data_IF_340945940338
#
_entry.id   IF_340945940338
#
_cell.length_a   1.000
_cell.length_b   1.000
_cell.length_c   1.000
_cell.angle_alpha   90.00
_cell.angle_beta   90.00
_cell.angle_gamma   90.00
#
_symmetry.space_group_name_H-M   'P 1'
#
loop_
_entity.id
_entity.type
_entity.pdbx_description
1 polymer ?
#
# COMPACT_ATOMS: atom_id res chain seq x y z
N UNK A 1 -13.91 -19.44 -7.50
CA UNK A 1 -15.27 -19.09 -7.24
C UNK A 1 -15.37 -17.88 -5.83
N UNK A 2 -14.85 -18.22 -4.84
CA UNK A 2 -14.84 -16.84 -3.57
C UNK A 2 -14.47 -16.13 -3.92
N UNK A 3 -13.38 -16.02 -4.47
CA UNK A 3 -12.03 -15.02 -4.83
C UNK A 3 -12.74 -14.31 -5.53
N UNK A 4 -13.41 -14.53 -6.61
CA UNK A 4 -14.11 -13.52 -7.64
C UNK A 4 -15.60 -12.85 -7.27
N UNK A 5 -16.22 -13.02 -6.28
CA UNK A 5 -17.21 -12.78 -5.86
C UNK A 5 -16.59 -11.70 -4.28
N UNK A 6 -15.28 -11.09 -4.67
CA UNK A 6 -14.86 -9.97 -3.68
C UNK A 6 -14.04 -10.19 -2.39
N UNK A 7 -14.43 -11.75 -1.95
CA UNK A 7 -13.91 -12.73 -0.46
C UNK A 7 -12.63 -11.92 -0.53
N UNK A 8 -11.94 -11.26 0.80
CA UNK A 8 -10.78 -11.18 0.90
C UNK A 8 -10.01 -12.27 1.39
N UNK A 9 -8.54 -12.35 1.40
CA UNK A 9 -7.85 -13.27 2.66
C UNK A 9 -8.36 -13.40 3.87
N UNK A 10 -8.54 -12.51 4.94
CA UNK A 10 -9.17 -11.58 5.92
C UNK A 10 -10.15 -12.02 5.82
N UNK A 11 -11.23 -12.14 5.22
CA UNK A 11 -12.63 -12.43 5.36
C UNK A 11 -12.33 -13.97 5.16
N UNK A 12 -12.19 -14.56 4.18
CA UNK A 12 -11.88 -16.35 4.65
C UNK A 12 -11.03 -16.51 5.69
N UNK A 13 -9.56 -15.97 6.19
CA UNK A 13 -9.49 -16.36 7.18
C UNK A 13 -10.38 -16.34 8.61
N UNK A 14 -10.93 -15.31 9.03
CA UNK A 14 -11.99 -15.04 9.90
C UNK A 14 -13.47 -16.26 9.51
N UNK A 15 -13.47 -16.34 8.27
CA UNK A 15 -14.67 -17.47 7.90
C UNK A 15 -14.50 -19.09 8.41
N UNK A 16 -12.69 -18.99 8.34
CA UNK A 16 -12.53 -20.49 8.52
C UNK A 16 -11.65 -20.72 9.75
N UNK A 17 -11.56 -19.84 10.72
CA UNK A 17 -10.63 -19.72 11.46
C UNK A 17 -8.90 -19.72 11.79
N UNK A 18 -8.46 -19.64 10.34
CA UNK A 18 -7.26 -20.46 10.13
C UNK A 18 -6.52 -18.75 10.17
N UNK A 19 -4.98 -18.66 9.74
CA UNK A 19 -4.58 -17.72 9.69
C UNK A 19 -4.25 -16.60 8.39
N UNK A 20 -4.82 -15.31 8.25
CA UNK A 20 -4.60 -14.92 6.99
C UNK A 20 -3.32 -15.23 6.03
N UNK A 21 -2.09 -15.76 6.56
CA UNK A 21 -0.97 -16.28 5.54
C UNK A 21 -1.43 -17.42 5.30
N UNK A 22 -1.82 -18.25 5.99
CA UNK A 22 -2.17 -19.64 5.25
C UNK A 22 -3.32 -19.51 4.31
N UNK A 23 -4.14 -18.67 4.53
CA UNK A 23 -5.07 -18.91 2.98
C UNK A 23 -4.33 -18.43 2.28
N UNK A 24 -3.53 -17.31 2.22
CA UNK A 24 -3.00 -16.48 1.27
C UNK A 24 -2.15 -17.59 0.15
N UNK A 25 -1.10 -18.63 1.03
CA UNK A 25 -0.06 -19.35 0.94
C UNK A 25 -1.21 -20.70 0.07
N UNK A 26 -2.16 -21.43 0.80
CA UNK A 26 -3.31 -22.05 -0.11
C UNK A 26 -3.85 -21.57 -1.41
N UNK A 27 -4.01 -20.18 -1.76
CA UNK A 27 -4.68 -19.89 -2.86
C UNK A 27 -3.21 -19.59 -3.45
N UNK A 28 -2.54 -18.96 -3.09
CA UNK A 28 -0.83 -19.08 -4.02
C UNK A 28 -0.58 -20.63 -4.52
N UNK A 29 -0.71 -21.84 -3.89
CA UNK A 29 -0.44 -22.70 -3.84
C UNK A 29 -1.54 -23.59 -5.05
N UNK A 30 -2.79 -23.11 -5.16
CA UNK A 30 -3.89 -23.05 -5.67
C UNK A 30 -3.93 -22.53 -7.46
N UNK A 31 -2.96 -21.82 -7.21
CA UNK A 31 -2.73 -21.05 -8.73
C UNK A 31 -3.91 -19.82 -8.88
N UNK A 32 -4.95 -19.65 -7.66
CA UNK A 32 -5.57 -18.80 -7.61
C UNK A 32 -5.17 -17.49 -7.17
N UNK A 33 -4.43 -16.49 -8.10
CA UNK A 33 -3.82 -15.41 -8.61
C UNK A 33 -4.80 -14.16 -8.92
N UNK A 34 -5.35 -13.21 -8.74
CA UNK A 34 -5.68 -12.04 -9.12
C UNK A 34 -4.74 -12.02 -10.81
N UNK A 35 -5.30 -11.29 -11.77
CA UNK A 35 -5.05 -10.81 -13.50
C UNK A 35 -5.71 -9.71 -12.82
N UNK A 36 -5.17 -9.05 -13.75
CA UNK A 36 -5.17 -7.17 -13.90
C UNK A 36 -5.84 -6.57 -15.25
N UNK A 37 -6.80 -6.09 -15.26
CA UNK A 37 -7.81 -5.40 -16.96
C UNK A 37 -7.31 -4.12 -16.79
N UNK A 38 -6.78 -3.49 -17.86
CA UNK A 38 -7.35 -2.28 -18.72
C UNK A 38 -8.54 -1.84 -18.74
N UNK A 39 -8.37 -0.29 -18.09
CA UNK A 39 -9.89 0.50 -18.38
C UNK A 39 -9.41 1.50 -19.92
N UNK A 40 -10.20 1.10 -20.79
CA UNK A 40 -9.92 1.50 -21.93
C UNK A 40 -11.08 2.45 -22.68
N UNK A 41 -12.54 2.50 -22.32
CA UNK A 41 -13.71 2.79 -22.70
C UNK A 41 -14.48 2.55 -23.56
N UNK A 42 -14.09 1.31 -23.83
CA UNK A 42 -14.26 0.73 -25.17
C UNK A 42 -14.47 -0.53 -25.07
N UNK A 43 -14.47 -1.32 -23.83
CA UNK A 43 -14.81 -2.83 -23.51
C UNK A 43 -14.22 -3.89 -24.54
N UNK A 44 -12.93 -3.61 -24.39
CA UNK A 44 -11.91 -4.26 -25.64
C UNK A 44 -12.38 -4.22 -27.13
N UNK A 45 -12.64 -3.25 -27.55
CA UNK A 45 -13.27 -2.96 -29.21
C UNK A 45 -11.87 -2.32 -29.82
N UNK A 46 -11.11 -1.75 -29.16
CA UNK A 46 -9.86 -1.57 -29.42
C UNK A 46 -9.34 -1.34 -28.53
N UNK A 47 -7.62 -1.44 -28.94
CA UNK A 47 -6.27 -1.84 -27.44
C UNK A 47 -6.01 -0.37 -27.14
N UNK A 48 -6.33 -0.15 -26.10
CA UNK A 48 -5.75 0.66 -24.87
C UNK A 48 -4.05 0.50 -24.89
N UNK A 49 -4.00 1.67 -25.04
CA UNK A 49 -2.56 2.47 -24.72
C UNK A 49 -2.64 2.91 -22.84
N UNK A 50 -3.39 2.89 -22.19
CA UNK A 50 -3.58 3.62 -21.00
C UNK A 50 -3.01 2.82 -19.94
N UNK A 51 -2.35 3.21 -19.27
CA UNK A 51 -1.88 2.63 -18.09
C UNK A 51 -2.57 2.37 -16.53
N UNK A 52 -4.10 2.30 -16.94
CA UNK A 52 -4.88 2.45 -16.05
C UNK A 52 -5.26 1.18 -15.76
N UNK A 53 -5.24 0.40 -14.78
CA UNK A 53 -5.76 -1.15 -14.19
C UNK A 53 -6.15 -0.89 -13.11
N UNK A 54 -6.88 -2.26 -12.99
CA UNK A 54 -7.64 -2.94 -12.07
C UNK A 54 -7.20 -4.06 -12.06
N UNK A 55 -7.92 -5.11 -10.93
CA UNK A 55 -7.31 -6.40 -10.47
C UNK A 55 -8.90 -7.12 -10.13
N UNK A 56 -8.69 -8.23 -10.96
CA UNK A 56 -9.82 -9.41 -10.85
C UNK A 56 -9.52 -10.81 -10.81
N UNK A 57 -10.63 -11.27 -9.84
CA UNK A 57 -10.35 -12.87 -10.12
C UNK A 57 -11.59 -13.46 -11.63
N UNK A 58 -11.24 -12.80 -12.71
CA UNK A 58 -12.08 -13.23 -13.30
C UNK A 58 -12.67 -14.87 -13.82
N UNK A 59 -14.04 -14.99 -13.66
CA UNK A 59 -14.61 -16.06 -13.32
C UNK A 59 -14.66 -16.35 -15.23
N UNK A 60 -14.38 -17.31 -15.85
CA UNK A 60 -14.25 -16.95 -17.71
C UNK A 60 -15.02 -18.27 -17.49
N UNK A 61 -16.18 -18.13 -19.15
CA UNK A 61 -16.89 -19.38 -19.67
C UNK A 61 -15.35 -19.46 -20.31
N UNK A 62 -14.83 -18.63 -20.85
CA UNK A 62 -13.51 -19.28 -21.62
C UNK A 62 -12.15 -19.60 -21.25
N UNK A 63 -11.76 -20.92 -21.79
CA UNK A 63 -10.90 -21.52 -21.06
C UNK A 63 -9.42 -21.02 -20.20
N UNK A 64 -8.92 -19.57 -21.01
CA UNK A 64 -7.93 -18.91 -19.76
C UNK A 64 -8.33 -17.74 -19.67
N UNK A 65 -7.92 -17.69 -18.31
CA UNK A 65 -7.86 -15.88 -17.52
C UNK A 65 -6.28 -14.94 -17.90
N UNK A 66 -6.92 -14.01 -18.61
CA UNK A 66 -5.82 -12.56 -19.55
C UNK A 66 -5.22 -11.92 -18.46
N UNK A 67 -4.11 -11.56 -18.41
CA UNK A 67 -3.47 -11.30 -17.72
C UNK A 67 -3.11 -9.59 -18.07
N UNK A 68 -3.64 -8.27 -18.57
CA UNK A 68 -2.98 -7.15 -19.50
C UNK A 68 -2.26 -6.30 -18.69
N UNK A 69 -1.89 -6.53 -17.75
CA UNK A 69 -0.60 -5.80 -16.58
C UNK A 69 0.53 -5.16 -17.86
N UNK A 70 1.09 -6.58 -18.28
CA UNK A 70 1.97 -6.64 -18.97
C UNK A 70 3.60 -5.74 -18.40
N UNK A 71 3.44 -6.30 -17.18
CA UNK A 71 4.75 -5.32 -16.63
C UNK A 71 6.24 -5.07 -17.52
N UNK A 72 6.95 -4.14 -17.39
CA UNK A 72 7.88 -3.80 -18.32
C UNK A 72 9.51 -4.40 -17.66
N UNK A 73 10.90 -4.16 -18.10
CA UNK A 73 11.76 -4.87 -17.51
C UNK A 73 12.40 -3.42 -16.70
N UNK A 74 12.04 -2.38 -17.41
CA UNK A 74 12.82 -1.02 -16.41
C UNK A 74 12.88 -0.82 -14.83
N UNK A 75 13.63 -0.13 -14.44
CA UNK A 75 13.89 0.40 -13.11
C UNK A 75 12.31 0.96 -12.62
N UNK A 76 12.07 0.16 -11.61
CA UNK A 76 10.54 0.65 -11.19
C UNK A 76 10.68 0.77 -9.91
N UNK A 77 10.00 1.74 -9.64
CA UNK A 77 9.36 2.09 -7.94
C UNK A 77 8.02 2.29 -7.70
N UNK A 78 7.74 1.86 -6.96
CA UNK A 78 5.88 1.95 -6.39
C UNK A 78 5.99 3.27 -5.77
N UNK A 79 4.61 3.64 -5.74
CA UNK A 79 4.71 4.59 -4.57
C UNK A 79 2.89 4.52 -4.15
N UNK A 80 3.01 4.51 -3.41
CA UNK A 80 1.30 4.29 -2.54
C UNK A 80 1.01 5.78 -2.21
N UNK A 81 -0.27 5.67 -2.64
CA UNK A 81 -1.12 7.05 -2.38
C UNK A 81 -1.84 6.51 -1.09
N UNK A 82 -2.42 7.88 -0.81
CA UNK A 82 -3.52 8.05 0.37
C UNK A 82 -4.66 6.90 0.72
N UNK A 83 -5.48 6.52 -0.20
CA UNK A 83 -6.48 6.66 -0.23
C UNK A 83 -7.31 7.67 0.05
N UNK A 84 -8.89 7.33 0.29
CA UNK A 84 -9.67 8.44 0.59
C UNK A 84 -9.36 9.73 0.98
N UNK A 85 -10.12 10.85 0.48
CA UNK A 85 -9.67 12.03 2.04
C UNK A 85 -10.51 11.90 3.12
N UNK A 86 -9.91 12.72 4.45
CA UNK A 86 -10.68 12.69 5.64
C UNK A 86 -10.04 13.77 6.71
N UNK A 87 -10.64 14.23 7.47
CA UNK A 87 -10.17 15.26 8.69
C UNK A 87 -8.81 14.64 8.95
N UNK A 88 -7.67 14.99 8.81
CA UNK A 88 -6.11 15.09 8.87
C UNK A 88 -5.79 14.19 8.16
N UNK A 89 -6.21 13.68 6.74
CA UNK A 89 -5.58 13.06 5.59
C UNK A 89 -5.86 13.25 4.54
N UNK A 90 -5.59 14.62 4.11
CA UNK A 90 -6.38 15.38 2.95
C UNK A 90 -5.52 15.27 1.47
N UNK A 91 -5.78 16.13 0.67
CA UNK A 91 -4.88 16.67 -0.80
C UNK A 91 -3.27 16.57 -0.77
N UNK A 92 -2.94 17.32 0.46
CA UNK A 92 -1.26 17.37 0.33
C UNK A 92 -0.44 16.33 0.50
N UNK A 93 -1.62 15.10 0.83
CA UNK A 93 -0.51 13.69 0.43
C UNK A 93 -0.49 13.09 -0.90
N UNK A 94 -1.94 13.59 -1.56
CA UNK A 94 -1.65 13.54 -3.26
C UNK A 94 -1.31 14.38 -3.55
N UNK A 95 -0.70 15.38 -3.46
CA UNK A 95 0.38 16.29 -4.20
C UNK A 95 1.73 16.14 -3.63
N UNK A 96 2.07 15.34 -2.41
CA UNK A 96 3.58 14.58 -2.35
C UNK A 96 3.15 13.48 -3.33
N UNK A 97 2.56 12.70 -3.49
CA UNK A 97 2.52 11.69 -4.47
C UNK A 97 3.08 11.54 -6.11
N UNK A 98 2.10 12.53 -6.17
CA UNK A 98 2.64 13.41 -7.50
C UNK A 98 3.72 14.23 -7.95
N UNK A 99 4.04 14.59 -6.70
CA UNK A 99 5.43 14.79 -7.17
C UNK A 99 6.94 13.92 -6.89
N UNK A 100 6.54 13.05 -6.03
CA UNK A 100 7.52 11.86 -6.19
C UNK A 100 7.40 11.24 -7.67
N UNK A 101 6.29 10.91 -8.24
CA UNK A 101 5.93 10.18 -9.32
C UNK A 101 6.75 11.10 -10.82
N UNK A 102 6.72 12.29 -10.38
CA UNK A 102 7.59 13.48 -11.77
C UNK A 102 8.49 13.50 -11.08
N UNK A 103 9.44 13.42 -10.40
CA UNK A 103 10.79 13.59 -10.02
C UNK A 103 11.32 12.20 -10.43
N UNK A 104 10.60 10.98 -9.93
CA UNK A 104 11.34 9.97 -10.07
C UNK A 104 11.74 9.82 -11.91
N UNK A 105 10.57 9.92 -12.48
CA UNK A 105 10.28 10.22 -14.05
C UNK A 105 11.45 10.69 -14.62
N UNK A 106 11.22 11.98 -14.03
CA UNK A 106 12.64 13.03 -14.49
C UNK A 106 14.64 12.32 -14.64
N UNK A 107 14.33 11.42 -14.01
CA UNK A 107 15.67 10.75 -13.46
C UNK A 107 15.61 9.34 -13.79
N UNK A 108 14.84 8.78 -14.80
CA UNK A 108 14.34 7.78 -15.91
C UNK A 108 14.01 6.79 -14.72
N UNK A 109 13.39 6.52 -13.48
CA UNK A 109 12.48 5.35 -13.17
C UNK A 109 11.30 5.18 -13.98
N UNK A 110 10.78 4.08 -13.95
CA UNK A 110 9.44 3.93 -14.01
C UNK A 110 8.65 4.15 -12.56
N UNK A 111 7.19 4.59 -12.98
CA UNK A 111 6.72 4.81 -11.57
C UNK A 111 5.46 4.12 -11.85
N UNK A 112 5.02 3.69 -10.37
CA UNK A 112 3.99 2.92 -10.50
C UNK A 112 3.00 3.66 -9.67
N UNK A 113 1.70 3.97 -9.62
CA UNK A 113 0.96 4.31 -8.50
C UNK A 113 0.16 3.36 -7.96
N UNK A 114 -0.11 3.39 -6.66
CA UNK A 114 -1.33 2.57 -6.42
C UNK A 114 -2.06 3.42 -5.39
N UNK A 115 -3.59 3.84 -5.98
CA UNK A 115 -4.17 4.67 -4.93
C UNK A 115 -5.82 3.97 -5.50
N UNK A 116 -6.40 4.51 -4.50
CA UNK A 116 -7.91 4.09 -4.99
C UNK A 116 -8.72 5.27 -4.65
N UNK A 117 -8.62 6.88 -4.33
CA UNK A 117 -9.22 7.67 -4.31
C UNK A 117 -9.85 8.57 -5.73
N UNK A 118 -10.91 8.19 -5.89
CA UNK A 118 -11.36 8.89 -7.65
C UNK A 118 -11.35 10.52 -7.72
N UNK A 119 -10.66 11.52 -6.54
CA UNK A 119 -10.71 12.93 -6.56
C UNK A 119 -9.25 13.43 -6.76
N UNK A 120 -8.26 12.53 -6.62
CA UNK A 120 -7.00 12.38 -6.86
C UNK A 120 -6.49 12.74 -7.85
N UNK A 121 -5.59 13.80 -8.14
CA UNK A 121 -4.39 13.89 -9.51
C UNK A 121 -3.63 12.59 -9.40
N UNK A 122 -3.24 12.03 -8.59
CA UNK A 122 -2.22 11.07 -8.53
C UNK A 122 -3.12 9.41 -8.97
N UNK A 123 -4.26 9.63 -9.08
CA UNK A 123 -5.06 8.36 -9.79
C UNK A 123 -5.57 9.64 -11.52
N UNK A 124 -4.96 10.41 -11.72
CA UNK A 124 -4.91 10.54 -13.46
C UNK A 124 -3.87 9.37 -14.12
N UNK A 125 -3.70 8.81 -15.12
CA UNK A 125 -3.26 7.85 -15.51
C UNK A 125 -1.82 8.85 -16.60
N UNK A 126 -1.88 10.00 -16.64
CA UNK A 126 -0.89 10.75 -17.06
C UNK A 126 0.45 11.07 -15.82
N UNK A 127 -0.24 10.98 -14.75
CA UNK A 127 0.65 10.87 -13.55
C UNK A 127 1.68 9.97 -13.27
N UNK A 128 1.58 8.80 -13.45
CA UNK A 128 2.32 7.39 -13.49
C UNK A 128 2.63 6.63 -14.57
N UNK A 129 3.54 6.24 -14.89
CA UNK A 129 3.36 5.11 -16.16
C UNK A 129 2.42 3.62 -15.93
N UNK A 130 2.10 3.48 -14.86
CA UNK A 130 1.20 2.65 -14.48
C UNK A 130 0.16 2.87 -13.43
N UNK A 131 -0.63 2.93 -13.63
CA UNK A 131 -1.82 3.40 -12.29
C UNK A 131 -2.68 2.15 -12.51
N UNK A 132 -2.38 1.54 -10.95
CA UNK A 132 -3.35 0.81 -10.18
C UNK A 132 -4.15 0.75 -9.19
N UNK A 133 -5.54 1.14 -9.61
CA UNK A 133 -6.53 1.81 -9.21
C UNK A 133 -6.68 0.52 -8.07
N UNK A 134 -6.57 0.66 -6.65
CA UNK A 134 -6.64 -0.28 -5.91
C UNK A 134 -6.72 -0.08 -4.54
N UNK A 135 -7.67 -0.98 -3.88
CA UNK A 135 -7.54 -0.79 -2.22
C UNK A 135 -5.77 -0.79 -1.75
N UNK A 136 -5.24 0.40 -0.98
CA UNK A 136 -4.50 0.05 -0.16
C UNK A 136 -4.59 -0.87 0.82
N UNK A 137 -4.92 -1.95 0.85
CA UNK A 137 -4.58 -3.47 1.71
C UNK A 137 -3.15 -4.32 1.50
N UNK A 138 -3.14 -4.99 2.13
CA UNK A 138 -1.73 -5.84 2.20
C UNK A 138 -1.97 -6.76 1.10
N UNK A 139 -2.99 -7.63 0.85
CA UNK A 139 -3.09 -8.41 -0.18
C UNK A 139 -3.16 -7.83 -1.58
N UNK A 140 -3.66 -6.77 -1.80
CA UNK A 140 -3.83 -5.83 -2.80
C UNK A 140 -2.35 -5.46 -3.45
N UNK A 141 -2.27 -4.53 -2.90
CA UNK A 141 -0.68 -4.18 -2.70
C UNK A 141 0.36 -5.30 -2.91
N UNK A 142 0.27 -6.50 -2.13
CA UNK A 142 1.30 -7.73 -2.25
C UNK A 142 0.97 -8.74 -3.57
N UNK A 143 -0.31 -8.26 -4.27
CA UNK A 143 -0.52 -8.87 -5.29
C UNK A 143 -0.07 -8.35 -6.66
N UNK A 144 -0.09 -6.69 -6.67
CA UNK A 144 0.37 -5.65 -7.10
C UNK A 144 1.91 -6.20 -7.42
N UNK A 145 2.59 -5.77 -6.07
CA UNK A 145 4.18 -5.92 -6.31
C UNK A 145 4.57 -7.10 -6.79
N UNK A 146 3.76 -8.51 -6.50
CA UNK A 146 4.54 -10.04 -6.89
C UNK A 146 4.16 -10.08 -9.09
N UNK A 147 2.92 -9.43 -9.15
CA UNK A 147 3.29 -9.20 -10.13
C UNK A 147 4.43 -8.48 -11.35
N UNK A 148 4.44 -7.10 -10.66
CA UNK A 148 5.98 -6.18 -11.13
C UNK A 148 6.75 -6.58 -11.06
N UNK A 149 7.14 -7.59 -10.06
CA UNK A 149 8.47 -8.18 -9.93
C UNK A 149 8.67 -9.22 -10.91
N UNK A 150 7.79 -9.86 -11.65
CA UNK A 150 7.64 -10.97 -12.84
C UNK A 150 8.84 -10.75 -14.10
N UNK A 151 9.11 -9.19 -14.20
CA UNK A 151 9.94 -9.26 -15.40
C UNK A 151 11.10 -8.10 -14.60
N UNK A 152 11.33 -8.59 -13.20
CA UNK A 152 12.56 -8.22 -12.70
C UNK A 152 12.57 -6.57 -12.36
N UNK A 153 13.52 -5.82 -12.06
CA UNK A 153 13.66 -4.53 -11.69
C UNK A 153 13.13 -3.31 -11.03
N UNK A 154 11.84 -4.25 -10.02
CA UNK A 154 11.52 -3.49 -8.97
C UNK A 154 12.70 -2.95 -7.84
N UNK A 155 12.44 -1.41 -7.72
CA UNK A 155 13.91 -1.31 -6.98
C UNK A 155 13.45 -1.00 -6.01
N UNK A 156 11.92 -1.04 -5.91
CA UNK A 156 11.70 -0.11 -3.97
C UNK A 156 10.27 0.61 -4.32
N UNK A 157 9.47 0.65 -2.81
CA UNK A 157 8.11 1.18 -3.05
C UNK A 157 8.55 2.08 -1.43
N UNK A 158 7.50 3.55 -2.08
CA UNK A 158 7.81 4.48 -1.08
C UNK A 158 6.11 4.46 -0.39
N UNK A 159 6.26 4.58 0.76
CA UNK A 159 5.06 4.79 1.83
C UNK A 159 4.89 5.55 2.73
N UNK A 160 6.06 6.56 2.56
CA UNK A 160 5.85 8.02 3.41
C UNK A 160 5.01 9.00 2.82
N UNK A 161 4.96 9.10 1.53
CA UNK A 161 3.87 10.19 1.00
C UNK A 161 2.14 10.25 0.99
N UNK A 162 1.93 8.76 1.24
CA UNK A 162 0.18 8.79 1.47
C UNK A 162 0.17 9.07 2.75
N UNK A 163 0.65 9.80 3.67
CA UNK A 163 -0.23 9.52 4.86
C UNK A 163 -0.42 8.64 5.98
N UNK A 164 -1.11 8.61 6.59
CA UNK A 164 -1.00 7.25 7.76
C UNK A 164 -1.83 6.15 7.06
N UNK A 165 -2.57 5.61 5.97
CA UNK A 165 -2.40 4.35 5.40
C UNK A 165 -1.18 3.72 5.01
N UNK A 166 -0.60 3.96 4.47
CA UNK A 166 1.13 3.52 3.31
C UNK A 166 1.71 3.05 4.62
N UNK A 167 2.05 4.16 5.73
CA UNK A 167 2.61 4.35 6.49
C UNK A 167 2.52 2.50 7.77
N UNK A 168 0.86 2.35 7.65
CA UNK A 168 0.49 1.31 8.11
C UNK A 168 0.82 -0.15 7.36
N UNK A 169 1.28 -0.03 5.95
CA UNK A 169 1.45 -0.87 5.09
C UNK A 169 3.12 -1.20 5.50
N UNK A 170 3.79 -0.37 5.41
CA UNK A 170 5.53 -0.47 5.96
C UNK A 170 5.63 -1.48 6.57
N UNK A 171 4.67 -1.72 7.75
CA UNK A 171 4.79 -3.19 8.77
C UNK A 171 4.91 -4.12 7.71
N UNK A 172 3.76 -4.36 7.14
CA UNK A 172 3.75 -5.47 6.16
C UNK A 172 4.94 -5.91 5.28
N UNK A 173 5.14 -4.33 4.22
CA UNK A 173 6.57 -4.50 3.31
C UNK A 173 7.76 -5.01 4.09
N UNK A 174 7.99 -4.19 5.15
CA UNK A 174 9.22 -4.81 5.68
C UNK A 174 9.39 -6.41 6.61
N UNK A 175 7.99 -6.81 6.98
CA UNK A 175 7.90 -8.39 7.39
C UNK A 175 7.87 -9.22 6.13
N UNK A 176 7.82 -8.65 5.01
CA UNK A 176 7.59 -9.55 3.88
C UNK A 176 9.19 -9.08 3.02
N UNK A 177 9.84 -8.85 3.46
CA UNK A 177 11.01 -8.30 2.89
C UNK A 177 10.98 -7.58 1.55
N UNK A 178 10.55 -6.62 1.47
CA UNK A 178 9.77 -5.59 0.69
C UNK A 178 10.78 -4.58 0.54
N UNK A 179 11.67 -4.00 -0.18
CA UNK A 179 12.55 -2.79 -0.41
C UNK A 179 11.13 -1.33 -0.06
N UNK A 180 11.94 -1.09 1.01
CA UNK A 180 11.01 0.13 1.10
C UNK A 180 12.32 1.69 1.25
N UNK A 181 12.09 2.62 0.15
CA UNK A 181 13.12 3.38 -0.25
C UNK A 181 12.74 4.62 1.40
N UNK A 182 13.77 5.07 1.36
CA UNK A 182 13.97 6.33 2.41
C UNK A 182 13.95 5.66 3.31
N UNK A 183 13.21 6.18 4.77
CA UNK A 183 12.91 5.90 6.20
C UNK A 183 12.61 4.29 6.44
N UNK A 184 13.06 3.70 6.97
CA UNK A 184 12.92 2.54 7.03
C UNK A 184 11.99 2.37 8.26
N UNK A 185 10.88 0.76 7.99
CA UNK A 185 10.02 0.74 9.01
C UNK A 185 10.40 0.85 10.68
N UNK A 186 11.67 0.39 10.82
CA UNK A 186 12.30 0.18 12.21
C UNK A 186 12.02 2.28 12.50
N UNK A 187 12.49 2.21 12.02
CA UNK A 187 12.64 4.16 12.20
C UNK A 187 10.85 4.89 12.00
N UNK A 188 10.28 4.48 11.35
CA UNK A 188 8.82 4.61 11.17
C UNK A 188 8.15 4.09 12.44
N UNK A 189 8.50 3.09 13.20
CA UNK A 189 8.03 2.67 14.16
C UNK A 189 8.48 2.94 15.96
N UNK A 190 9.80 3.97 15.74
CA UNK A 190 10.19 4.05 16.51
C UNK A 190 10.10 5.63 16.66
N UNK A 191 9.23 5.99 15.75
CA UNK A 191 8.86 7.97 15.79
C UNK A 191 7.16 7.81 16.63
N UNK A 192 6.53 6.51 15.88
CA UNK A 192 4.95 6.36 15.59
C UNK A 192 4.45 5.81 17.43
N UNK A 193 5.72 5.28 18.00
CA UNK A 193 5.33 4.62 19.12
C UNK A 193 5.65 5.63 20.60
N UNK A 194 4.88 6.49 20.91
CA UNK A 194 5.32 6.88 22.04
C UNK A 194 6.10 7.16 23.08
N UNK A 195 5.80 5.47 23.66
CA UNK A 195 6.87 5.34 24.77
C UNK A 195 9.03 4.90 23.74
N UNK A 196 8.67 4.49 22.90
CA UNK A 196 9.57 4.27 22.23
C UNK A 196 10.44 5.90 21.65
N UNK A 197 9.33 6.85 21.30
CA UNK A 197 9.50 7.76 20.85
C UNK A 197 9.91 8.86 22.52
N UNK A 198 9.70 8.70 23.11
CA UNK A 198 10.02 9.28 24.43
C UNK A 198 11.31 9.18 24.78
N UNK A 199 11.43 7.25 25.17
CA UNK A 199 12.95 7.10 25.29
C UNK A 199 13.91 7.38 24.53
N UNK A 200 13.85 8.10 23.36
CA UNK A 200 14.63 8.39 21.93
C UNK A 200 14.98 9.68 22.80
N UNK A 201 13.83 10.57 22.88
CA UNK A 201 14.09 12.01 23.55
C UNK A 201 14.95 11.96 24.43
N UNK A 202 14.24 11.51 25.76
CA UNK A 202 15.76 11.15 26.69
C UNK A 202 16.50 10.86 26.57
N UNK A 203 16.87 9.69 26.12
CA UNK A 203 18.83 9.43 25.63
C UNK A 203 19.09 10.37 24.87
N UNK A 204 18.42 11.33 23.95
CA UNK A 204 19.13 12.69 23.07
C UNK A 204 19.26 14.01 23.99
N UNK A 205 19.05 14.00 25.31
CA UNK A 205 18.82 15.01 26.23
C UNK A 205 17.66 16.00 25.86
N UNK A 206 16.66 15.82 24.94
CA UNK A 206 16.04 16.74 24.13
C UNK A 206 14.51 17.14 25.38
N UNK A 207 14.34 18.15 25.28
CA UNK A 207 12.95 19.26 25.89
C UNK A 207 11.57 18.48 25.39
N UNK A 208 10.75 17.70 26.19
CA UNK A 208 8.90 17.29 25.83
C UNK A 208 8.39 17.60 27.02
N UNK A 209 7.13 17.92 26.66
CA UNK A 209 5.91 17.79 27.71
C UNK A 209 5.87 16.85 28.40
N UNK A 210 5.75 16.86 29.64
CA UNK A 210 5.72 15.89 30.88
C UNK A 210 4.23 14.86 30.27
N UNK A 211 4.59 14.10 30.48
CA UNK A 211 3.51 12.85 29.69
C UNK A 211 3.36 11.39 30.47
N UNK A 212 2.33 10.82 30.52
CA UNK A 212 2.68 9.47 30.61
C UNK A 212 1.45 8.40 29.96
N UNK A 213 1.65 6.92 29.87
CA UNK A 213 0.62 6.17 29.33
C UNK A 213 -0.03 5.10 30.40
N UNK A 214 -1.24 5.51 30.38
CA UNK A 214 -2.29 4.78 31.16
C UNK A 214 -2.78 3.86 30.72
N UNK A 215 -2.72 2.32 31.37
CA UNK A 215 -3.70 1.03 30.42
C UNK A 215 -5.09 0.96 31.54
N UNK A 216 -4.86 1.22 32.30
CA UNK A 216 -6.28 1.56 33.73
C UNK A 216 -6.66 2.97 34.25
N UNK A 217 -8.27 3.02 34.64
CA UNK A 217 -8.02 4.07 35.06
C UNK A 217 -7.62 4.86 36.29
N UNK A 218 -7.47 3.67 36.51
CA UNK A 218 -6.47 4.60 38.28
C UNK A 218 -5.26 4.64 37.97
N UNK A 219 -4.50 4.43 37.20
CA UNK A 219 -3.28 4.90 36.13
C UNK A 219 -3.75 5.74 35.63
N UNK A 220 -4.61 5.98 35.02
CA UNK A 220 -4.45 7.37 34.39
C UNK A 220 -4.86 8.67 35.69
N UNK A 221 -5.25 8.48 36.35
CA UNK A 221 -5.55 9.49 37.98
C UNK A 221 -4.33 9.80 38.03
N UNK A 222 -3.40 8.53 39.01
CA UNK A 222 -2.19 8.31 39.73
C UNK A 222 -1.25 9.31 38.30
N UNK A 223 -1.22 9.46 37.35
CA UNK A 223 -0.43 9.79 36.22
C UNK A 223 -0.60 11.60 35.64
N UNK A 224 -2.10 11.89 35.80
CA UNK A 224 -2.53 13.08 36.44
C UNK A 224 -1.69 14.12 37.31
N UNK A 225 -2.43 13.25 38.49
CA UNK A 225 -1.79 13.71 39.78
C UNK A 225 -0.11 14.25 39.60
N UNK A 226 0.16 13.09 39.04
CA UNK A 226 2.19 13.30 39.20
C UNK A 226 2.46 14.42 37.72
N UNK A 227 1.50 14.50 36.85
CA UNK A 227 1.67 15.50 36.21
C UNK A 227 1.54 17.05 35.94
N UNK A 228 0.08 17.16 37.03
CA UNK A 228 -0.60 18.59 36.91
C UNK A 228 -2.02 18.36 36.08
#
# INVERSE_FOLDING_TARGET
RIKSIGFSDKKLSQLTKTSETLVRKKRTTLKVIPVFKKVDTCAAEFKSFTPYMYSTYQRNFSIKSECEANPSSKRKIIILGGGPNRIGQGIEFDYCCCQASFALRDVGFETIMINCNPETVSTDYDTSDRLYFEPLKEEYVNNIINREKEKGNLLGIIAQFGGQTPIKLAKFLHENKLPILGTQYTSIDLAEDRERFKNLLDRLKLKQAESGIAKSYNQAIKIAERIG
#
